data_IF_616659237724
#
_entry.id   IF_616659237724
#
_cell.length_a   1.000
_cell.length_b   1.000
_cell.length_c   1.000
_cell.angle_alpha   90.00
_cell.angle_beta   90.00
_cell.angle_gamma   90.00
#
_symmetry.space_group_name_H-M   'P 1'
#
loop_
_entity.id
_entity.type
_entity.pdbx_description
1 polymer ?
#
# COMPACT_ATOMS: atom_id res chain seq x y z
N UNK A 1 7.44 -19.89 -1.83
CA UNK A 1 6.57 -19.59 -3.07
C UNK A 1 6.17 -18.02 -2.83
N UNK A 2 5.99 -17.93 -4.65
CA UNK A 2 5.49 -16.06 -4.57
C UNK A 2 4.62 -15.62 -5.13
N UNK A 3 4.15 -15.17 -3.99
CA UNK A 3 2.56 -14.57 -4.63
C UNK A 3 2.89 -13.15 -4.88
N UNK A 4 1.84 -12.46 -6.11
CA UNK A 4 1.57 -11.39 -6.34
C UNK A 4 -0.03 -11.13 -6.65
N UNK A 5 -0.58 -9.83 -5.99
CA UNK A 5 -2.05 -9.40 -6.13
C UNK A 5 -1.72 -8.30 -6.15
N UNK A 6 -2.69 -7.24 -7.03
CA UNK A 6 -3.20 -6.19 -7.98
C UNK A 6 -4.32 -5.76 -7.33
N UNK A 7 -4.78 -4.64 -7.23
CA UNK A 7 -6.34 -4.48 -7.49
C UNK A 7 -6.40 -2.74 -7.72
N UNK A 8 -7.34 -2.32 -8.31
CA UNK A 8 -8.12 -1.00 -8.15
C UNK A 8 -9.12 -0.43 -7.66
N UNK A 9 -8.79 0.45 -6.64
CA UNK A 9 -9.51 0.46 -5.21
C UNK A 9 -10.21 1.75 -5.58
N UNK A 10 -11.17 2.21 -5.48
CA UNK A 10 -12.08 3.59 -5.61
C UNK A 10 -11.99 4.25 -4.15
N UNK A 11 -11.13 4.26 -3.31
CA UNK A 11 -10.76 4.49 -2.23
C UNK A 11 -9.24 5.19 -2.18
N UNK A 12 -9.20 6.17 -1.40
CA UNK A 12 -8.14 7.13 -1.37
C UNK A 12 -7.25 5.69 -0.60
N UNK A 13 -5.94 5.68 -0.87
CA UNK A 13 -4.65 5.12 -0.11
C UNK A 13 -4.38 4.89 1.44
N UNK A 14 -4.80 6.24 1.72
CA UNK A 14 -4.83 6.14 3.34
C UNK A 14 -5.82 5.45 4.13
N UNK A 15 -7.39 5.50 3.28
CA UNK A 15 -8.01 4.12 3.82
C UNK A 15 -7.56 3.00 3.66
N UNK A 16 -6.97 2.47 2.87
CA UNK A 16 -6.52 0.93 2.65
C UNK A 16 -5.32 0.53 3.77
N UNK A 17 -4.52 2.14 3.62
CA UNK A 17 -3.22 1.66 4.06
C UNK A 17 -3.51 1.41 5.86
N UNK A 18 -4.63 2.19 6.48
CA UNK A 18 -5.35 2.37 8.29
C UNK A 18 -6.07 0.94 8.01
N UNK A 19 -6.68 0.51 7.13
CA UNK A 19 -6.82 -1.22 7.57
C UNK A 19 -6.36 -2.08 7.32
N UNK A 20 -4.50 -1.58 6.05
CA UNK A 20 -3.63 -2.99 6.55
C UNK A 20 -2.96 -2.99 7.77
N UNK A 21 -2.92 -1.51 8.24
CA UNK A 21 -1.90 -1.23 9.63
C UNK A 21 -2.85 -1.71 11.15
N UNK A 22 -4.30 -1.68 10.87
CA UNK A 22 -5.38 -2.01 11.86
C UNK A 22 -4.81 -3.41 12.30
N UNK A 23 -4.10 -4.62 12.33
CA UNK A 23 -4.04 -5.68 12.37
C UNK A 23 -5.12 -6.00 13.41
N UNK A 24 -5.25 -5.68 14.57
CA UNK A 24 -6.34 -6.01 15.47
C UNK A 24 -7.78 -6.07 15.21
N UNK A 25 -7.78 -5.28 14.10
CA UNK A 25 -9.27 -5.68 13.44
C UNK A 25 -9.33 -6.51 12.33
N UNK A 26 -8.68 -7.30 11.74
CA UNK A 26 -8.08 -8.37 11.04
C UNK A 26 -9.43 -9.77 11.11
N UNK A 27 -9.37 -10.25 12.79
CA UNK A 27 -10.40 -11.19 12.85
C UNK A 27 -12.09 -10.69 12.50
N UNK A 28 -12.33 -9.56 12.27
CA UNK A 28 -13.59 -8.83 11.81
C UNK A 28 -13.97 -8.99 10.67
N UNK A 29 -13.02 -9.02 9.49
CA UNK A 29 -13.30 -9.36 8.17
C UNK A 29 -12.69 -10.27 7.13
N UNK A 30 -11.59 -10.76 8.39
CA UNK A 30 -11.08 -11.90 7.75
C UNK A 30 -11.44 -13.86 8.39
N UNK A 31 -12.05 -14.14 7.69
CA UNK A 31 -12.75 -15.72 8.65
C UNK A 31 -11.80 -16.46 9.05
N UNK A 32 -10.25 -16.57 8.27
CA UNK A 32 -9.38 -17.48 8.36
C UNK A 32 -8.21 -16.72 9.66
N UNK A 33 -8.75 -15.34 10.39
CA UNK A 33 -8.13 -14.78 11.55
C UNK A 33 -8.79 -15.06 12.68
N UNK A 34 -7.73 -16.01 13.20
CA UNK A 34 -8.78 -15.75 14.55
C UNK A 34 -8.11 -15.35 16.04
N UNK A 35 -7.73 -14.64 15.71
CA UNK A 35 -7.12 -13.34 16.65
C UNK A 35 -5.92 -12.95 15.78
N UNK A 36 -5.66 -11.62 16.66
CA UNK A 36 -4.85 -10.73 16.03
C UNK A 36 -4.44 -9.53 16.95
N UNK A 37 -3.13 -9.79 17.35
CA UNK A 37 -2.70 -8.83 18.72
C UNK A 37 -1.27 -7.60 18.25
N UNK A 38 -1.38 -6.66 18.27
CA UNK A 38 -0.43 -5.91 18.33
C UNK A 38 0.46 -5.74 19.46
N UNK A 39 1.66 -6.19 19.29
CA UNK A 39 2.77 -6.34 20.28
C UNK A 39 3.75 -4.97 20.79
N UNK A 40 3.41 -4.41 19.48
CA UNK A 40 4.55 -2.81 19.52
C UNK A 40 3.83 -1.96 18.32
N UNK A 41 3.82 -0.75 18.60
CA UNK A 41 3.36 0.44 17.50
C UNK A 41 4.18 1.67 17.62
N UNK A 42 4.68 2.15 16.88
CA UNK A 42 5.75 3.44 17.00
C UNK A 42 5.40 4.12 15.09
N UNK A 43 5.99 4.84 15.28
CA UNK A 43 6.05 5.71 13.81
C UNK A 43 6.20 5.07 12.72
N UNK A 44 7.04 4.75 12.49
CA UNK A 44 8.02 3.63 11.68
C UNK A 44 7.53 2.24 11.62
N UNK A 45 7.28 1.50 12.43
CA UNK A 45 7.07 0.67 12.83
C UNK A 45 5.83 -0.52 13.80
N UNK A 46 5.59 -1.22 13.57
CA UNK A 46 4.57 -2.18 14.05
C UNK A 46 4.69 -3.31 14.03
N UNK A 47 4.80 -4.59 15.03
CA UNK A 47 4.62 -5.55 15.17
C UNK A 47 3.27 -6.37 15.80
N UNK A 48 3.18 -7.18 15.39
CA UNK A 48 2.06 -8.34 15.42
C UNK A 48 1.89 -9.81 15.45
N UNK A 49 0.97 -9.96 16.18
CA UNK A 49 0.93 -11.52 16.08
C UNK A 49 -0.65 -11.93 15.60
N UNK A 50 -0.64 -12.88 14.60
CA UNK A 50 -1.31 -13.27 13.99
C UNK A 50 -1.84 -14.55 13.96
N UNK A 51 -2.85 -15.20 14.57
CA UNK A 51 -3.23 -16.60 14.97
C UNK A 51 -4.45 -16.93 13.56
N UNK A 52 -3.55 -18.36 12.75
CA UNK A 52 -4.60 -18.62 11.70
C UNK A 52 -5.59 -19.59 11.95
N UNK A 53 -6.90 -19.98 11.85
CA UNK A 53 -7.43 -20.98 12.43
C UNK A 53 -8.45 -21.10 11.31
N UNK A 54 -7.93 -22.19 10.13
CA UNK A 54 -9.10 -22.33 8.91
C UNK A 54 -8.63 -23.96 8.60
N UNK A 55 -9.96 -24.53 8.36
CA UNK A 55 -10.22 -25.57 7.78
C UNK A 55 -8.87 -27.21 8.86
N UNK A 56 -9.36 -26.83 9.85
CA UNK A 56 -8.70 -27.62 10.79
C UNK A 56 -7.00 -27.35 10.86
N UNK A 57 -6.42 -26.43 9.94
CA UNK A 57 -5.36 -25.80 10.53
C UNK A 57 -4.83 -24.77 11.00
N UNK A 58 -4.11 -25.01 12.66
CA UNK A 58 -4.01 -23.84 13.02
C UNK A 58 -2.74 -23.58 13.28
N UNK A 59 -1.90 -22.38 13.24
CA UNK A 59 -0.93 -22.08 13.73
C UNK A 59 -0.45 -20.15 14.11
N UNK A 60 0.41 -19.96 14.67
CA UNK A 60 0.34 -18.50 14.97
C UNK A 60 2.08 -18.10 14.16
N UNK A 61 1.93 -16.52 14.29
CA UNK A 61 3.05 -16.42 13.49
C UNK A 61 3.53 -14.92 14.15
N UNK A 62 4.47 -14.42 13.86
CA UNK A 62 4.66 -12.67 14.87
C UNK A 62 5.43 -11.87 13.53
N UNK A 63 5.23 -10.79 13.35
CA UNK A 63 5.82 -10.17 12.04
C UNK A 63 6.54 -8.40 12.95
N UNK A 64 7.39 -8.32 12.00
CA UNK A 64 7.50 -6.65 12.29
C UNK A 64 7.80 -5.96 10.94
N UNK A 65 6.82 -5.12 10.98
CA UNK A 65 6.58 -4.33 9.59
C UNK A 65 6.75 -3.04 9.83
N UNK A 66 7.70 -2.86 8.41
CA UNK A 66 8.30 -1.14 8.48
C UNK A 66 7.59 -0.17 7.78
N UNK A 67 6.71 0.81 7.96
CA UNK A 67 5.90 1.85 7.63
C UNK A 67 6.17 2.67 7.30
N UNK A 68 5.22 3.36 5.65
CA UNK A 68 5.61 4.47 5.33
C UNK A 68 4.65 4.89 4.89
N UNK A 69 3.61 5.85 5.31
CA UNK A 69 2.44 5.59 5.35
C UNK A 69 1.84 7.23 4.32
N UNK A 70 0.77 6.96 3.38
CA UNK A 70 0.43 6.35 3.19
C UNK A 70 0.38 4.98 2.05
N UNK A 71 1.46 4.93 1.50
CA UNK A 71 2.45 4.30 0.57
C UNK A 71 2.92 2.96 0.19
N UNK A 72 3.59 2.64 1.19
CA UNK A 72 4.34 1.40 1.44
C UNK A 72 4.15 0.86 3.15
N UNK A 73 4.30 -0.48 2.99
CA UNK A 73 4.46 -1.35 4.42
C UNK A 73 4.72 -2.66 3.94
N UNK A 74 6.45 -2.99 4.81
CA UNK A 74 7.17 -4.36 4.85
C UNK A 74 6.48 -5.01 5.47
N UNK A 75 6.53 -6.54 5.09
CA UNK A 75 6.14 -7.48 6.16
C UNK A 75 7.74 -8.59 6.31
N UNK A 76 8.02 -8.27 7.52
CA UNK A 76 9.42 -9.28 7.98
C UNK A 76 8.74 -10.28 9.14
N UNK A 77 8.84 -12.06 8.98
CA UNK A 77 8.76 -12.63 10.14
C UNK A 77 9.82 -12.89 11.28
N UNK A 78 9.47 -12.99 12.69
CA UNK A 78 9.66 -12.30 13.43
C UNK A 78 10.03 -13.71 14.34
N UNK A 79 8.55 -14.22 14.51
CA UNK A 79 8.44 -15.66 14.80
C UNK A 79 7.63 -16.71 13.93
N UNK A 80 7.52 -17.91 13.58
CA UNK A 80 6.98 -18.12 13.31
C UNK A 80 7.07 -20.25 12.49
N UNK A 81 6.32 -20.61 11.85
CA UNK A 81 6.48 -21.69 11.45
C UNK A 81 7.26 -21.95 9.85
N UNK A 82 7.45 -20.99 9.79
CA UNK A 82 8.32 -20.32 8.43
C UNK A 82 9.72 -20.21 8.54
N UNK A 83 10.49 -20.70 6.98
CA UNK A 83 11.85 -20.60 7.08
C UNK A 83 12.41 -18.86 6.45
N UNK A 84 11.19 -18.80 5.35
CA UNK A 84 10.76 -17.43 4.83
C UNK A 84 9.89 -16.72 4.64
N UNK A 85 9.77 -15.25 5.37
CA UNK A 85 8.06 -14.91 5.41
C UNK A 85 8.89 -13.67 4.90
N UNK A 86 8.46 -12.94 3.61
CA UNK A 86 8.76 -11.23 3.69
C UNK A 86 7.93 -11.15 2.46
N UNK A 87 6.93 -9.89 2.73
CA UNK A 87 5.96 -9.08 2.16
C UNK A 87 6.03 -8.06 1.79
N UNK A 88 5.54 -7.39 0.92
CA UNK A 88 5.14 -5.53 0.68
C UNK A 88 3.59 -5.32 0.46
N UNK A 89 3.46 -4.32 0.82
CA UNK A 89 2.34 -3.38 0.52
C UNK A 89 2.96 -2.23 0.02
N UNK A 90 2.32 -2.05 -0.92
CA UNK A 90 2.36 -0.93 -1.78
C UNK A 90 0.70 -0.45 -2.38
N UNK A 91 0.67 1.14 -2.28
CA UNK A 91 -0.45 1.43 -2.53
C UNK A 91 -0.01 3.30 -3.04
N UNK A 92 -0.30 3.06 -4.66
CA UNK A 92 -0.01 3.81 -5.42
C UNK A 92 -1.48 4.90 -5.64
N UNK A 93 -1.70 6.24 -5.51
CA UNK A 93 -2.73 6.82 -5.53
C UNK A 93 -3.09 7.06 -7.26
N UNK A 94 -3.93 7.21 -7.56
CA UNK A 94 -4.77 7.40 -8.56
C UNK A 94 -5.72 8.55 -9.13
N UNK A 95 -5.22 9.70 -8.73
CA UNK A 95 -5.44 11.09 -8.75
C UNK A 95 -6.90 10.69 -8.11
N UNK A 96 -8.00 11.27 -8.54
CA UNK A 96 -9.32 11.44 -7.91
C UNK A 96 -10.14 9.85 -8.20
N UNK A 97 -9.43 9.17 -8.53
CA UNK A 97 -10.40 7.71 -8.73
C UNK A 97 -10.53 6.72 -7.70
N UNK A 98 -9.22 6.77 -6.71
CA UNK A 98 -8.85 6.21 -5.81
C UNK A 98 -7.35 5.53 -5.83
N UNK A 99 -6.76 3.78 -5.43
CA UNK A 99 -5.72 3.62 -5.83
C UNK A 99 -5.40 2.55 -6.19
N UNK A 100 -4.37 2.47 -6.46
CA UNK A 100 -3.82 1.09 -6.89
C UNK A 100 -3.28 0.63 -5.92
N UNK A 101 -3.36 -1.27 -5.15
CA UNK A 101 -3.27 -1.86 -4.37
C UNK A 101 -2.18 -2.97 -5.04
N UNK A 102 -1.27 -3.37 -4.42
CA UNK A 102 -0.02 -4.45 -4.99
C UNK A 102 0.84 -5.30 -3.53
N UNK A 103 0.05 -6.08 -3.64
CA UNK A 103 0.77 -7.15 -2.73
C UNK A 103 1.71 -7.85 -2.92
N UNK A 104 2.95 -8.58 -2.42
CA UNK A 104 3.67 -9.03 -2.66
C UNK A 104 4.13 -9.67 -1.62
N UNK A 105 4.20 -11.06 -1.48
CA UNK A 105 4.43 -12.28 -0.29
C UNK A 105 5.53 -13.32 -1.11
N UNK A 106 7.09 -13.60 -0.76
CA UNK A 106 7.63 -14.61 -1.02
C UNK A 106 7.70 -15.34 0.52
N UNK A 107 7.03 -16.87 0.94
CA UNK A 107 7.34 -17.21 1.76
C UNK A 107 7.69 -18.98 1.67
N UNK A 108 7.82 -19.55 3.04
CA UNK A 108 8.65 -21.14 2.44
C UNK A 108 7.81 -21.60 4.27
N UNK A 109 7.08 -22.79 4.23
CA UNK A 109 7.21 -22.92 5.45
C UNK A 109 8.57 -23.90 6.09
N UNK A 110 8.68 -24.18 7.26
CA UNK A 110 9.45 -25.08 7.85
C UNK A 110 8.70 -26.59 8.31
N UNK A 111 8.96 -27.35 7.03
CA UNK A 111 7.84 -28.58 7.23
C UNK A 111 7.97 -29.42 8.62
N UNK A 112 8.89 -29.09 9.24
CA UNK A 112 8.88 -29.86 10.83
C UNK A 112 8.08 -29.42 11.30
N UNK A 113 8.02 -28.01 11.72
CA UNK A 113 6.78 -27.20 12.39
C UNK A 113 5.63 -27.50 12.18
N UNK A 114 5.37 -27.39 10.91
CA UNK A 114 3.79 -27.53 10.14
C UNK A 114 3.42 -29.34 9.29
N UNK A 115 2.48 -29.35 9.49
CA UNK A 115 1.44 -30.50 8.61
C UNK A 115 1.73 -30.17 7.43
N UNK A 116 1.82 -31.30 6.09
CA UNK A 116 1.35 -31.40 5.14
C UNK A 116 0.04 -29.84 4.35
N UNK A 117 -0.83 -29.89 5.06
CA UNK A 117 -1.94 -29.42 4.50
C UNK A 117 -1.85 -27.81 5.12
N UNK A 118 -1.07 -27.08 5.67
CA UNK A 118 -0.92 -25.71 5.95
C UNK A 118 -0.11 -25.33 4.98
N UNK A 119 0.67 -25.55 3.92
CA UNK A 119 0.77 -24.59 2.69
C UNK A 119 -0.28 -24.41 1.49
N UNK A 120 -1.34 -25.43 1.09
CA UNK A 120 -2.16 -25.15 0.14
C UNK A 120 -3.35 -24.16 1.03
N UNK A 121 -3.65 -24.41 1.92
CA UNK A 121 -4.53 -23.52 2.89
C UNK A 121 -4.09 -21.99 2.93
N UNK A 122 -2.46 -21.72 3.38
CA UNK A 122 -2.44 -20.13 3.38
C UNK A 122 -2.27 -19.45 1.96
N UNK A 123 -1.93 -20.76 0.85
CA UNK A 123 -1.84 -20.03 -0.15
C UNK A 123 -3.34 -19.50 -0.56
N UNK A 124 -4.30 -20.31 -0.50
CA UNK A 124 -5.38 -19.82 -0.73
C UNK A 124 -5.87 -18.92 0.22
N UNK A 125 -5.49 -18.56 1.29
CA UNK A 125 -5.49 -17.23 2.33
C UNK A 125 -4.59 -16.31 1.96
N UNK A 126 -3.69 -16.38 1.21
CA UNK A 126 -3.40 -15.53 0.86
C UNK A 126 -3.70 -14.81 -0.75
N UNK A 127 -4.32 -15.45 -1.31
CA UNK A 127 -5.20 -15.36 -2.53
C UNK A 127 -6.41 -14.49 -2.59
N UNK A 128 -6.70 -14.99 -1.41
CA UNK A 128 -8.09 -14.27 -0.78
C UNK A 128 -8.24 -12.56 -0.14
N UNK A 129 -6.78 -12.43 -0.23
CA UNK A 129 -6.32 -11.64 1.29
C UNK A 129 -6.56 -9.92 0.70
N UNK A 130 -6.37 -9.44 -0.59
CA UNK A 130 -6.44 -7.81 -1.05
C UNK A 130 -7.57 -7.95 -1.29
N UNK A 131 -8.72 -9.12 -1.92
CA UNK A 131 -10.12 -8.82 -2.12
C UNK A 131 -10.89 -8.41 -0.71
N UNK A 132 -10.72 -9.57 0.26
CA UNK A 132 -11.12 -9.21 1.54
C UNK A 132 -10.69 -7.56 2.22
N UNK A 133 -9.59 -6.92 1.88
CA UNK A 133 -9.44 -5.53 2.37
C UNK A 133 -9.87 -4.85 1.32
N UNK A 134 -10.31 -5.05 -0.12
CA UNK A 134 -11.30 -4.51 -0.89
C UNK A 134 -12.38 -4.10 -0.57
N UNK A 135 -12.95 -5.51 -0.35
CA UNK A 135 -14.73 -5.26 0.41
C UNK A 135 -14.45 -4.92 1.47
N UNK A 136 -13.71 -4.89 2.69
CA UNK A 136 -13.73 -3.85 4.12
C UNK A 136 -13.73 -2.62 3.82
N UNK A 137 -12.81 -1.86 2.89
CA UNK A 137 -12.88 -0.62 2.71
C UNK A 137 -14.46 0.26 1.94
N UNK A 138 -14.63 -0.62 1.32
CA UNK A 138 -16.45 -0.94 0.99
C UNK A 138 -17.39 -0.38 1.50
N UNK A 139 -17.33 -1.56 2.77
CA UNK A 139 -18.31 -1.64 4.15
C UNK A 139 -18.54 -0.51 4.60
N UNK A 140 -17.06 0.02 4.41
CA UNK A 140 -16.93 1.01 5.52
C UNK A 140 -17.13 2.67 4.58
N UNK A 141 -16.74 2.57 3.70
CA UNK A 141 -17.28 3.35 2.88
C UNK A 141 -18.88 3.79 2.85
N UNK A 142 -19.53 2.83 3.06
CA UNK A 142 -20.73 2.91 2.15
C UNK A 142 -21.18 3.07 3.76
N UNK A 143 -21.03 2.91 4.81
CA UNK A 143 -21.82 3.71 6.48
C UNK A 143 -21.03 5.39 6.75
N UNK A 144 -20.36 5.46 6.08
CA UNK A 144 -19.65 7.06 5.93
C UNK A 144 -20.62 7.81 5.51
N UNK A 145 -21.04 7.74 4.19
CA UNK A 145 -22.26 8.16 2.98
C UNK A 145 -23.41 8.31 3.80
N UNK A 146 -23.63 7.21 4.52
CA UNK A 146 -25.07 6.96 5.29
C UNK A 146 -25.68 7.51 6.33
N UNK A 147 -24.44 8.21 6.66
CA UNK A 147 -24.30 9.39 8.24
C UNK A 147 -25.84 10.62 7.28
N UNK A 148 -26.39 10.96 8.22
CA UNK A 148 -27.60 11.93 7.59
C UNK A 148 -26.99 13.22 8.52
N UNK A 149 -25.81 13.88 8.01
CA UNK A 149 -25.41 15.05 8.71
C UNK A 149 -24.85 16.03 7.81
N UNK A 150 -25.88 16.64 7.59
CA UNK A 150 -25.66 18.07 7.04
C UNK A 150 -26.97 17.90 5.42
N UNK A 151 -28.02 18.43 5.65
CA UNK A 151 -28.60 18.78 4.72
C UNK A 151 -28.33 19.94 4.22
N UNK A 152 -27.88 20.41 2.89
CA UNK A 152 -26.98 21.27 2.27
C UNK A 152 -28.13 22.35 2.57
N UNK A 153 -27.13 23.63 2.99
CA UNK A 153 -27.77 24.69 2.93
C UNK A 153 -28.97 25.33 2.28
N UNK A 154 -30.00 25.72 2.53
CA UNK A 154 -31.01 25.95 1.47
C UNK A 154 -30.48 27.01 0.85
N UNK A 155 -30.70 26.94 -0.29
CA UNK A 155 -30.39 27.93 -1.90
C UNK A 155 -31.61 28.74 -1.19
N UNK A 156 -31.17 30.34 -0.98
CA UNK A 156 -32.20 31.25 -1.03
C UNK A 156 -32.32 32.01 -2.33
N UNK A 157 -33.95 31.08 -2.58
CA UNK A 157 -34.57 31.52 -3.96
C UNK A 157 -34.59 32.89 -3.62
N UNK A 158 -33.82 33.09 -4.74
CA UNK A 158 -33.70 35.22 -4.88
C UNK A 158 -32.93 35.69 -6.14
N UNK A 159 -33.41 35.22 -7.21
CA UNK A 159 -32.50 35.76 -8.19
C UNK A 159 -33.36 37.04 -9.02
N UNK A 160 -32.67 38.29 -8.48
CA UNK A 160 -33.28 39.35 -9.07
C UNK A 160 -32.83 39.34 -10.45
N UNK A 161 -33.91 39.50 -11.31
CA UNK A 161 -33.88 39.60 -13.03
C UNK A 161 -33.10 40.85 -13.03
N UNK A 162 -31.92 41.38 -13.54
CA UNK A 162 -31.92 43.08 -13.92
C UNK A 162 -30.27 42.53 -15.00
N UNK A 163 -30.63 42.28 -16.04
CA UNK A 163 -29.61 42.37 -17.17
C UNK A 163 -29.81 43.90 -17.69
N UNK A 164 -28.51 44.14 -17.89
CA UNK A 164 -27.97 45.74 -18.11
C UNK A 164 -27.35 45.45 -19.41
N UNK A 165 -27.77 45.25 -20.73
CA UNK A 165 -26.94 45.08 -22.46
C UNK A 165 -26.33 46.33 -22.25
N UNK A 166 -25.02 46.44 -22.27
CA UNK A 166 -24.35 47.21 -23.46
C UNK A 166 -23.00 46.28 -23.47
N UNK A 167 -22.62 45.64 -24.27
CA UNK A 167 -20.85 45.55 -24.43
C UNK A 167 -20.79 46.67 -25.13
N UNK A 168 -19.42 46.90 -25.14
CA UNK A 168 -18.20 47.80 -25.98
C UNK A 168 -17.44 46.86 -26.60
N UNK A 169 -17.24 46.72 -27.71
CA UNK A 169 -16.02 46.22 -28.12
C UNK A 169 -14.81 46.80 -28.21
N UNK A 170 -13.71 46.46 -27.97
CA UNK A 170 -12.09 46.85 -27.78
C UNK A 170 -11.24 45.52 -27.95
N UNK A 171 -10.59 45.04 -28.74
CA UNK A 171 -9.78 43.94 -28.73
C UNK A 171 -8.47 45.15 -28.86
N UNK A 172 -7.46 44.40 -27.70
CA UNK A 172 -6.14 45.13 -28.12
C UNK A 172 -5.47 43.80 -28.62
N UNK A 173 -4.72 43.28 -29.67
CA UNK A 173 -4.06 42.71 -30.32
C UNK A 173 -2.51 42.67 -29.81
N UNK A 174 -1.52 41.74 -28.72
CA UNK A 174 -0.62 41.63 -29.18
C UNK A 174 -0.05 40.90 -28.59
N UNK A 175 0.65 39.53 -29.63
CA UNK A 175 1.41 38.64 -28.70
C UNK A 175 2.35 39.10 -28.70
N UNK A 176 3.11 38.31 -27.28
CA UNK A 176 4.92 38.59 -27.48
C UNK A 176 5.52 37.03 -28.20
N UNK A 177 6.43 37.60 -28.33
CA UNK A 177 7.57 36.68 -29.17
C UNK A 177 8.21 35.54 -28.14
N UNK A 178 7.92 34.51 -29.32
CA UNK A 178 8.21 33.20 -28.46
C UNK A 178 10.10 32.94 -28.00
N UNK A 179 9.95 32.54 -26.90
CA UNK A 179 11.49 32.67 -26.66
C UNK A 179 12.74 31.24 -27.07
N UNK A 180 13.49 31.36 -27.31
CA UNK A 180 14.12 29.84 -28.35
C UNK A 180 14.55 28.83 -27.32
N UNK A 181 14.52 27.67 -27.84
CA UNK A 181 14.87 26.37 -27.15
C UNK A 181 16.06 26.53 -26.63
N UNK A 182 16.88 26.38 -25.22
CA UNK A 182 18.07 25.88 -24.81
C UNK A 182 18.23 24.80 -24.98
N UNK A 183 19.03 24.03 -26.27
CA UNK A 183 20.10 22.99 -26.55
C UNK A 183 20.28 22.29 -24.92
N UNK A 184 20.21 20.97 -25.10
CA UNK A 184 21.08 20.18 -23.97
C UNK A 184 22.53 20.08 -24.10
N UNK A 185 23.30 20.65 -22.87
CA UNK A 185 24.68 21.00 -22.97
C UNK A 185 25.22 18.84 -22.65
N UNK A 186 26.20 18.67 -23.09
CA UNK A 186 27.31 17.36 -23.21
C UNK A 186 27.60 17.09 -21.93
N UNK A 187 27.50 15.60 -21.73
CA UNK A 187 28.06 14.71 -20.79
C UNK A 187 29.66 15.08 -20.62
N UNK A 188 29.86 14.48 -18.85
CA UNK A 188 31.30 14.44 -19.00
C UNK A 188 32.16 12.91 -19.25
N UNK A 189 32.98 12.81 -19.36
CA UNK A 189 33.62 11.63 -20.26
C UNK A 189 34.33 11.00 -18.56
N UNK A 190 34.46 9.72 -18.99
CA UNK A 190 35.06 8.82 -18.13
C UNK A 190 36.37 8.98 -18.02
N UNK A 191 37.07 9.33 -16.62
CA UNK A 191 38.12 8.52 -16.16
C UNK A 191 38.53 8.16 -14.55
N UNK A 192 38.88 7.17 -14.44
CA UNK A 192 39.70 6.52 -13.33
C UNK A 192 39.29 5.04 -12.81
N UNK A 193 39.61 4.26 -13.41
CA UNK A 193 39.95 2.55 -12.44
C UNK A 193 41.22 3.39 -11.40
N UNK A 194 41.12 2.58 -10.50
CA UNK A 194 42.02 2.63 -9.17
C UNK A 194 42.82 1.54 -9.18
N UNK A 195 43.85 0.71 -8.95
CA UNK A 195 44.93 -0.01 -9.78
C UNK A 195 44.85 -1.23 -8.37
N UNK A 196 45.22 -2.41 -8.84
CA UNK A 196 45.33 -3.70 -8.11
C UNK A 196 46.23 -3.43 -7.01
N UNK A 197 45.87 -3.92 -5.91
CA UNK A 197 46.69 -4.39 -4.67
C UNK A 197 47.10 -5.53 -4.87
N UNK A 198 48.18 -6.09 -3.76
CA UNK A 198 49.27 -6.92 -3.69
C UNK A 198 48.49 -8.51 -3.34
N UNK A 199 48.86 -9.12 -4.10
CA UNK A 199 48.79 -11.08 -3.06
C UNK A 199 49.66 -10.95 -2.25
N UNK A 200 49.16 -11.47 -1.11
CA UNK A 200 49.45 -11.99 -0.11
C UNK A 200 50.33 -13.89 0.08
N UNK A 201 50.99 -13.71 0.64
CA UNK A 201 51.57 -15.47 0.52
C UNK A 201 50.80 -16.28 1.41
N UNK A 202 51.09 -17.66 1.07
CA UNK A 202 50.83 -18.53 1.66
C UNK A 202 51.59 -18.98 3.18
N UNK A 203 51.27 -19.65 4.28
CA UNK A 203 51.45 -19.91 5.03
C UNK A 203 51.67 -21.36 5.50
N UNK A 204 52.64 -21.70 5.56
CA UNK A 204 53.27 -23.38 5.71
C UNK A 204 52.81 -23.36 7.09
N UNK A 205 52.18 -25.10 7.15
CA UNK A 205 53.08 -25.73 8.41
C UNK A 205 51.03 -26.01 9.33
#
# INVERSE_FOLDING_TARGET
MDLRRSALVAHPAERLYTLIEAAEDYPKFLPWCASATILGRDAGLVSARIEVAWRGVRFGFVTVNEKRFPHWMSIRLEQGPFRRFEGEWRLTPLADWGCRVEFRLTYEFNAALIGPLAAPVFAHLTDTLVDAFVRRADELGTRMTLSPAAAPPAIPAAIPAAIPAAVPASLPAALPPALPCAAPSAAPTAAGAPPAGPSSPPLQE
#
